data_IF_783379984873
#
_entry.id   IF_783379984873
#
_cell.length_a   1.000
_cell.length_b   1.000
_cell.length_c   1.000
_cell.angle_alpha   90.00
_cell.angle_beta   90.00
_cell.angle_gamma   90.00
#
_symmetry.space_group_name_H-M   'P 1'
#
loop_
_entity.id
_entity.type
_entity.pdbx_description
1 polymer ?
#
# COMPACT_ATOMS: atom_id res chain seq x y z
N UNK A 1 -13.29 6.27 7.53
CA UNK A 1 -14.33 5.19 6.98
C UNK A 1 -13.22 4.26 6.29
N UNK A 2 -13.49 3.20 6.25
CA UNK A 2 -12.31 1.70 5.38
C UNK A 2 -13.03 1.21 4.48
N UNK A 3 -13.43 1.78 3.28
CA UNK A 3 -13.98 0.18 2.16
C UNK A 3 -12.88 -0.36 1.41
N UNK A 4 -13.11 -1.44 1.01
CA UNK A 4 -11.91 -2.48 0.70
C UNK A 4 -13.08 -2.94 -0.38
N UNK A 5 -12.40 -3.11 -1.54
CA UNK A 5 -12.88 -4.48 -2.51
C UNK A 5 -11.71 -5.35 -2.28
N UNK A 6 -11.66 -6.58 -2.40
CA UNK A 6 -11.04 -7.74 -2.86
C UNK A 6 -11.51 -9.10 -2.75
N UNK A 7 -10.28 -10.42 -2.91
CA UNK A 7 -10.81 -11.38 -3.01
C UNK A 7 -10.95 -11.88 -1.71
N UNK A 8 -11.83 -13.20 -1.41
CA UNK A 8 -12.12 -13.28 0.08
C UNK A 8 -12.48 -14.99 -0.14
N UNK A 9 -12.71 -15.70 0.78
CA UNK A 9 -12.47 -16.85 0.76
C UNK A 9 -11.18 -18.18 0.72
N UNK A 10 -10.37 -18.49 1.81
CA UNK A 10 -9.31 -19.24 0.96
C UNK A 10 -7.75 -18.38 0.63
N UNK A 11 -7.63 -17.15 0.72
CA UNK A 11 -6.84 -16.13 0.38
C UNK A 11 -6.06 -15.23 1.44
N UNK A 12 -4.99 -14.69 1.38
CA UNK A 12 -4.42 -13.88 2.26
C UNK A 12 -4.96 -12.49 2.46
N UNK A 13 -5.31 -11.66 3.27
CA UNK A 13 -4.66 -12.33 4.18
C UNK A 13 -5.88 -13.25 5.55
N UNK A 14 -6.99 -13.23 5.03
CA UNK A 14 -7.90 -14.22 5.72
C UNK A 14 -8.93 -13.38 6.31
N UNK A 15 -9.08 -12.09 6.34
CA UNK A 15 -9.40 -11.03 6.91
C UNK A 15 -10.35 -10.28 5.74
N UNK A 16 -11.80 -9.78 5.98
CA UNK A 16 -12.01 -8.59 5.27
C UNK A 16 -13.98 -9.35 5.03
N UNK A 17 -14.22 -10.21 5.79
CA UNK A 17 -15.76 -10.72 5.51
C UNK A 17 -16.68 -9.81 5.46
N UNK A 18 -17.52 -10.01 5.17
CA UNK A 18 -18.65 -9.27 4.55
C UNK A 18 -19.30 -8.47 6.01
N UNK A 19 -19.19 -9.18 7.15
CA UNK A 19 -19.89 -9.28 8.42
C UNK A 19 -18.73 -8.14 9.58
N UNK A 20 -17.41 -8.42 9.05
CA UNK A 20 -16.29 -6.98 9.27
C UNK A 20 -16.82 -5.90 9.37
N UNK A 21 -17.65 -5.54 9.77
CA UNK A 21 -17.94 -3.68 10.33
C UNK A 21 -17.57 -2.60 11.03
N UNK A 22 -15.89 -3.34 11.45
CA UNK A 22 -15.92 -2.66 12.56
C UNK A 22 -16.16 -2.90 13.88
N UNK A 23 -15.26 -2.13 15.19
CA UNK A 23 -15.77 -1.88 16.87
C UNK A 23 -15.85 -1.03 17.05
N UNK A 24 -16.78 -0.79 18.23
CA UNK A 24 -16.86 0.13 18.94
C UNK A 24 -17.65 1.66 18.74
N UNK A 25 -16.92 2.70 18.43
CA UNK A 25 -16.76 3.63 17.74
C UNK A 25 -16.83 3.69 16.48
N UNK A 26 -15.99 2.69 16.03
CA UNK A 26 -15.75 2.88 14.45
C UNK A 26 -16.88 1.40 13.80
N UNK A 27 -17.98 0.76 14.74
CA UNK A 27 -18.77 0.16 13.78
C UNK A 27 -19.70 0.94 12.70
N UNK A 28 -20.10 0.14 12.05
CA UNK A 28 -20.45 0.24 10.45
C UNK A 28 -19.53 1.54 9.61
N UNK A 29 -17.79 1.82 9.90
CA UNK A 29 -17.52 2.33 9.52
C UNK A 29 -16.36 1.87 8.51
N UNK A 30 -16.35 0.23 8.79
CA UNK A 30 -15.63 -0.17 8.00
C UNK A 30 -16.53 -1.09 6.84
N UNK A 31 -15.92 -1.20 5.65
CA UNK A 31 -17.01 -1.81 4.59
C UNK A 31 -16.17 -2.92 4.09
N UNK A 32 -16.55 -4.04 4.10
CA UNK A 32 -16.15 -5.12 3.07
C UNK A 32 -16.56 -5.28 1.99
N UNK A 33 -16.50 -5.52 0.74
CA UNK A 33 -16.80 -6.35 -0.84
C UNK A 33 -16.13 -7.12 -0.83
N UNK A 34 -16.51 -8.34 -0.16
CA UNK A 34 -15.65 -9.92 -0.40
C UNK A 34 -16.06 -10.63 -2.00
N UNK A 35 -15.34 -10.35 -2.63
CA UNK A 35 -15.76 -11.38 -4.04
C UNK A 35 -14.85 -12.36 -4.25
N UNK A 36 -15.36 -13.00 -5.78
CA UNK A 36 -14.68 -14.48 -5.96
C UNK A 36 -13.66 -14.58 -7.62
N UNK A 37 -13.02 -15.33 -7.38
CA UNK A 37 -12.06 -15.37 -8.77
C UNK A 37 -13.11 -14.61 -10.21
N UNK A 38 -12.16 -14.27 -10.80
CA UNK A 38 -12.50 -13.74 -12.03
C UNK A 38 -13.29 -12.75 -12.61
N UNK A 39 -13.37 -12.09 -11.57
CA UNK A 39 -14.38 -10.72 -11.67
C UNK A 39 -14.11 -9.77 -12.87
N UNK A 40 -14.94 -9.44 -13.51
CA UNK A 40 -14.60 -9.00 -15.03
C UNK A 40 -14.83 -7.17 -14.70
N UNK A 41 -14.34 -6.13 -15.70
CA UNK A 41 -14.27 -4.67 -15.75
C UNK A 41 -15.81 -4.80 -15.12
N UNK A 42 -17.14 -5.34 -16.15
CA UNK A 42 -18.73 -4.79 -16.35
C UNK A 42 -18.89 -5.12 -14.54
N UNK A 43 -18.74 -6.29 -14.35
CA UNK A 43 -19.33 -6.82 -12.92
C UNK A 43 -18.69 -6.12 -11.72
N UNK A 44 -17.04 -5.42 -11.52
CA UNK A 44 -16.57 -4.27 -10.73
C UNK A 44 -17.11 -3.28 -11.03
N UNK A 45 -17.39 -2.71 -11.89
CA UNK A 45 -18.35 -1.34 -12.02
C UNK A 45 -19.46 -1.51 -11.94
N UNK A 46 -20.45 -2.97 -11.86
CA UNK A 46 -21.72 -3.03 -11.19
C UNK A 46 -21.41 -3.04 -10.11
N UNK A 47 -20.58 -3.28 -8.61
CA UNK A 47 -20.78 -3.35 -7.40
C UNK A 47 -19.56 -1.59 -7.34
N UNK A 48 -18.96 -1.82 -7.85
CA UNK A 48 -17.86 -0.26 -7.39
C UNK A 48 -18.77 1.07 -7.16
N UNK A 49 -19.16 1.79 -8.29
CA UNK A 49 -19.80 2.37 -8.38
C UNK A 49 -21.29 2.53 -7.68
N UNK A 50 -22.10 1.84 -7.46
CA UNK A 50 -23.38 1.84 -6.49
C UNK A 50 -22.39 1.93 -4.47
N UNK A 51 -22.03 1.22 -4.43
CA UNK A 51 -21.33 0.97 -3.16
C UNK A 51 -20.64 2.59 -3.07
N UNK A 52 -19.67 3.16 -3.50
CA UNK A 52 -18.66 4.16 -3.46
C UNK A 52 -19.72 5.46 -3.51
N UNK A 53 -20.91 5.35 -4.56
CA UNK A 53 -21.80 6.83 -4.00
C UNK A 53 -22.46 6.64 -2.76
N UNK A 54 -22.89 5.22 -2.69
CA UNK A 54 -23.55 5.15 -0.92
C UNK A 54 -22.80 5.77 -0.45
N UNK A 55 -21.21 5.45 -0.06
CA UNK A 55 -20.54 5.88 0.70
C UNK A 55 -20.20 7.06 0.72
N UNK A 56 -20.17 8.09 -0.71
CA UNK A 56 -19.93 9.00 -0.71
C UNK A 56 -21.20 10.37 -0.21
N UNK A 57 -22.25 9.54 -0.14
CA UNK A 57 -23.47 10.44 0.15
C UNK A 57 -23.69 10.30 1.60
N UNK A 58 -22.91 9.20 2.68
CA UNK A 58 -23.48 9.14 3.51
C UNK A 58 -22.80 9.57 4.77
N UNK A 59 -20.85 9.16 4.24
CA UNK A 59 -19.99 9.50 4.91
C UNK A 59 -19.57 10.89 4.89
N UNK A 60 -19.84 11.75 3.78
CA UNK A 60 -19.58 12.75 2.90
C UNK A 60 -18.03 13.27 3.14
N UNK A 61 -17.53 12.30 2.94
CA UNK A 61 -15.73 12.72 3.04
C UNK A 61 -15.48 13.95 2.33
N UNK A 62 -14.42 14.79 3.49
CA UNK A 62 -13.88 16.02 2.54
C UNK A 62 -12.09 15.59 1.98
N UNK A 63 -11.66 14.26 2.05
CA UNK A 63 -10.50 13.63 1.27
C UNK A 63 -11.11 12.38 0.84
N UNK A 64 -10.08 11.50 0.15
CA UNK A 64 -10.53 10.39 -0.10
C UNK A 64 -8.66 10.20 -0.86
N UNK A 65 -7.99 8.73 0.04
CA UNK A 65 -7.18 8.15 -0.21
C UNK A 65 -7.39 6.80 -0.70
N UNK A 66 -6.85 7.08 -1.97
CA UNK A 66 -7.33 5.65 -3.09
C UNK A 66 -6.09 5.15 -3.39
N UNK A 67 -5.65 3.23 -2.65
CA UNK A 67 -5.13 2.67 -2.74
C UNK A 67 -5.23 2.01 -3.90
N UNK A 68 -4.98 2.58 -5.34
CA UNK A 68 -4.00 1.57 -6.47
C UNK A 68 -3.59 0.29 -6.85
N UNK A 69 -3.84 -0.42 -5.79
CA UNK A 69 -3.30 -1.89 -6.19
C UNK A 69 -3.45 -2.57 -7.40
N UNK A 70 -2.88 -2.88 -8.22
CA UNK A 70 -2.32 -3.13 -9.52
C UNK A 70 -2.64 -4.73 -9.78
N UNK A 71 -2.77 -5.68 -8.68
CA UNK A 71 -2.63 -7.01 -8.53
C UNK A 71 -4.07 -7.78 -8.38
N UNK A 72 -4.86 -6.51 -8.91
CA UNK A 72 -6.25 -6.78 -9.08
C UNK A 72 -6.41 -7.16 -11.05
N UNK A 73 -5.38 -6.51 -11.41
CA UNK A 73 -5.14 -6.92 -13.06
C UNK A 73 -5.55 -8.51 -13.15
N UNK A 74 -5.90 -8.25 -14.30
CA UNK A 74 -5.75 -9.73 -15.59
C UNK A 74 -4.18 -9.94 -15.53
N UNK A 75 -3.66 -11.37 -15.32
CA UNK A 75 -2.58 -12.08 -15.80
C UNK A 75 -1.47 -11.32 -14.22
N UNK A 76 -1.88 -11.20 -13.39
CA UNK A 76 -1.47 -10.81 -12.29
C UNK A 76 -0.34 -12.04 -11.61
N UNK A 77 0.60 -12.06 -11.05
CA UNK A 77 1.78 -13.69 -10.19
C UNK A 77 0.41 -14.02 -9.49
N UNK A 78 -0.12 -13.26 -8.38
CA UNK A 78 -0.81 -13.72 -7.41
C UNK A 78 -2.59 -13.34 -7.09
N UNK A 79 -2.31 -12.75 -7.78
CA UNK A 79 -4.17 -12.22 -8.16
C UNK A 79 -4.68 -12.95 -9.19
N UNK A 80 -6.18 -13.21 -9.01
CA UNK A 80 -6.76 -14.03 -9.69
C UNK A 80 -8.27 -13.57 -10.44
N UNK A 81 -7.56 -12.10 -10.29
CA UNK A 81 -9.24 -11.13 -10.65
C UNK A 81 -8.92 -11.28 -12.15
N UNK A 82 -10.02 -10.34 -13.31
CA UNK A 82 -9.62 -10.45 -14.72
C UNK A 82 -9.71 -9.38 -14.85
N UNK A 83 -9.43 -8.20 -14.59
CA UNK A 83 -9.49 -6.27 -14.59
C UNK A 83 -8.73 -6.05 -15.75
N UNK A 84 -9.26 -5.19 -16.50
CA UNK A 84 -8.16 -4.76 -18.12
C UNK A 84 -7.67 -3.36 -16.98
N UNK A 85 -6.70 -2.75 -17.47
CA UNK A 85 -6.65 -1.10 -17.46
C UNK A 85 -8.28 -0.14 -17.46
N UNK A 86 -8.93 -0.36 -18.06
CA UNK A 86 -10.51 0.22 -18.04
C UNK A 86 -10.84 -0.11 -16.95
N UNK A 87 -11.36 -1.36 -16.69
CA UNK A 87 -12.09 -1.59 -15.35
C UNK A 87 -11.28 -0.70 -13.78
N UNK A 88 -10.10 -1.42 -13.88
CA UNK A 88 -9.27 -0.88 -12.91
C UNK A 88 -8.92 0.63 -12.37
N UNK A 89 -8.96 1.92 -13.84
CA UNK A 89 -9.25 3.31 -14.12
C UNK A 89 -10.94 3.76 -13.80
N UNK A 90 -11.61 3.13 -13.72
CA UNK A 90 -12.97 3.55 -13.59
C UNK A 90 -12.86 3.65 -12.80
N UNK A 91 -12.54 3.22 -11.22
CA UNK A 91 -12.18 3.72 -10.14
C UNK A 91 -11.77 5.01 -9.86
N UNK A 92 -10.97 5.60 -10.55
CA UNK A 92 -9.96 6.94 -10.44
C UNK A 92 -10.98 7.63 -11.12
N UNK A 93 -11.45 7.48 -12.16
CA UNK A 93 -12.62 8.08 -12.66
C UNK A 93 -13.92 8.45 -12.42
N UNK A 94 -14.13 7.40 -11.31
CA UNK A 94 -15.38 7.81 -10.45
C UNK A 94 -15.17 9.28 -9.64
N UNK A 95 -14.02 8.68 -8.75
CA UNK A 95 -13.82 9.78 -7.94
C UNK A 95 -13.28 10.99 -8.32
N UNK A 96 -12.93 11.60 -9.52
CA UNK A 96 -12.79 12.81 -10.31
C UNK A 96 -13.89 13.38 -10.53
N UNK A 97 -14.84 12.75 -10.88
CA UNK A 97 -16.32 13.36 -10.70
C UNK A 97 -16.86 14.26 -9.43
N UNK A 98 -16.10 14.41 -8.58
CA UNK A 98 -16.26 15.29 -7.37
C UNK A 98 -15.32 16.23 -7.34
N UNK A 99 -15.43 17.35 -8.09
CA UNK A 99 -14.74 18.79 -8.27
C UNK A 99 -13.73 19.55 -6.99
N UNK A 100 -14.98 18.78 -5.83
CA UNK A 100 -14.14 19.44 -4.63
C UNK A 100 -13.77 18.62 -3.36
N UNK A 101 -13.46 17.43 -4.25
CA UNK A 101 -12.50 16.44 -3.32
C UNK A 101 -11.24 16.52 -3.27
N UNK A 102 -10.37 16.23 -1.89
CA UNK A 102 -9.11 16.38 -2.45
C UNK A 102 -8.70 14.36 -2.31
N UNK A 103 -8.25 14.30 -3.57
CA UNK A 103 -7.56 12.78 -3.43
C UNK A 103 -6.87 12.50 -3.60
N UNK A 104 -6.12 11.42 -2.86
CA UNK A 104 -4.56 11.29 -3.17
C UNK A 104 -4.66 10.14 -3.46
N UNK A 105 -3.80 9.78 -4.69
CA UNK A 105 -3.81 8.19 -5.06
C UNK A 105 -2.36 7.55 -4.61
N UNK A 106 -2.45 6.45 -4.27
CA UNK A 106 -1.44 5.66 -3.96
C UNK A 106 -0.71 4.49 -4.59
N UNK A 107 0.00 3.61 -4.96
CA UNK A 107 0.35 2.34 -4.79
C UNK A 107 0.08 1.06 -4.11
N UNK A 108 0.64 0.03 -4.45
CA UNK A 108 0.58 -0.60 -3.64
C UNK A 108 0.62 -2.14 -4.47
N UNK A 109 -0.06 -3.40 -4.24
CA UNK A 109 0.48 -4.60 -4.92
C UNK A 109 0.25 -4.81 -6.45
N UNK A 110 1.14 -5.78 -6.97
CA UNK A 110 0.93 -5.87 -8.28
C UNK A 110 2.17 -6.72 -8.87
N UNK A 111 2.21 -7.42 -9.20
CA UNK A 111 3.34 -8.71 -9.24
C UNK A 111 3.80 -8.88 -10.72
N UNK A 112 2.76 -8.68 -11.58
CA UNK A 112 3.16 -8.64 -13.16
C UNK A 112 3.67 -6.97 -12.94
N UNK A 113 4.74 -6.97 -12.96
CA UNK A 113 5.55 -5.80 -12.98
C UNK A 113 4.92 -4.46 -14.15
N UNK A 114 5.37 -5.61 -15.91
CA UNK A 114 4.80 -4.57 -16.66
C UNK A 114 3.51 -4.26 -16.91
N UNK A 115 2.50 -5.08 -16.59
CA UNK A 115 1.33 -4.75 -16.09
C UNK A 115 0.64 -3.66 -15.02
N UNK A 116 1.50 -3.31 -14.01
CA UNK A 116 1.31 -2.22 -13.42
C UNK A 116 2.42 -1.30 -13.43
N UNK A 117 3.46 -0.76 -14.54
CA UNK A 117 3.58 0.45 -14.80
C UNK A 117 2.49 0.85 -15.84
N UNK A 118 1.96 -0.37 -16.53
CA UNK A 118 1.06 0.20 -17.82
C UNK A 118 -0.53 0.83 -16.79
N UNK A 119 -0.49 0.29 -15.58
CA UNK A 119 -1.90 0.75 -15.13
C UNK A 119 -1.62 2.00 -14.56
N UNK A 120 -0.64 2.07 -13.54
CA UNK A 120 -0.01 3.56 -12.63
C UNK A 120 0.00 4.51 -14.15
N UNK A 121 0.33 4.23 -14.67
CA UNK A 121 0.93 5.22 -16.33
C UNK A 121 -0.49 5.59 -16.35
N UNK A 122 -1.65 4.65 -16.74
CA UNK A 122 -2.92 5.43 -17.37
C UNK A 122 -3.52 5.95 -16.27
N UNK A 123 -3.59 5.46 -15.20
CA UNK A 123 -4.26 6.11 -14.08
C UNK A 123 -4.17 7.66 -14.08
N UNK A 124 -2.44 7.70 -14.10
CA UNK A 124 -1.49 9.26 -13.92
C UNK A 124 -2.36 9.86 -14.56
N UNK A 125 -2.77 9.23 -16.14
CA UNK A 125 -3.21 9.89 -17.34
C UNK A 125 -4.40 10.34 -16.73
N UNK A 126 -5.54 9.93 -16.11
CA UNK A 126 -7.00 9.58 -15.84
C UNK A 126 -6.95 10.79 -14.82
N UNK A 127 -6.25 11.07 -13.70
CA UNK A 127 -5.85 11.80 -12.93
C UNK A 127 -5.57 13.25 -13.80
N UNK A 128 -4.79 13.64 -14.46
CA UNK A 128 -4.37 14.75 -15.15
C UNK A 128 -5.66 15.13 -16.07
N UNK A 129 -6.38 13.87 -16.12
CA UNK A 129 -7.80 14.34 -17.23
C UNK A 129 -6.90 14.30 -18.69
N UNK A 130 -6.33 13.76 -19.14
CA UNK A 130 -5.48 13.46 -20.10
C UNK A 130 -4.99 12.07 -21.22
N UNK A 131 -5.94 12.31 -22.47
CA UNK A 131 -5.70 10.80 -23.35
C UNK A 131 -4.39 10.46 -23.75
N UNK A 132 -3.88 9.25 -23.68
CA UNK A 132 -2.63 8.35 -24.15
C UNK A 132 -3.06 7.90 -25.27
N UNK A 133 -2.04 7.55 -25.74
CA UNK A 133 -2.20 6.15 -26.79
C UNK A 133 -2.16 5.37 -26.69
N UNK A 134 -2.58 3.91 -26.89
CA UNK A 134 -2.60 2.90 -26.70
C UNK A 134 -0.91 2.30 -27.24
N UNK A 135 -0.20 2.77 -28.11
CA UNK A 135 0.45 2.36 -28.73
C UNK A 135 1.90 3.14 -27.90
N UNK A 136 2.51 2.40 -27.12
CA UNK A 136 3.79 3.02 -26.28
C UNK A 136 4.63 3.66 -27.01
N UNK A 137 5.34 4.78 -25.97
CA UNK A 137 6.48 5.38 -26.75
C UNK A 137 7.64 4.75 -26.24
N UNK A 138 9.12 5.28 -27.15
CA UNK A 138 10.24 4.31 -26.37
C UNK A 138 10.53 4.94 -25.14
N UNK A 139 11.02 4.07 -24.92
CA UNK A 139 11.82 3.72 -23.27
C UNK A 139 12.71 3.20 -22.62
N UNK A 140 13.23 3.16 -22.01
CA UNK A 140 14.42 1.85 -21.37
C UNK A 140 14.13 1.00 -21.64
N UNK A 141 13.09 0.50 -20.65
CA UNK A 141 12.12 -1.30 -20.64
C UNK A 141 12.06 -1.14 -21.98
N UNK A 142 11.48 -0.89 -22.92
CA UNK A 142 10.49 -0.86 -24.12
C UNK A 142 10.64 -2.26 -25.05
N UNK A 143 11.57 -3.14 -24.20
CA UNK A 143 11.50 -4.40 -24.79
C UNK A 143 10.64 -5.41 -24.34
N UNK A 144 10.35 -5.05 -23.02
CA UNK A 144 9.25 -5.99 -22.18
C UNK A 144 7.87 -5.63 -21.72
N UNK A 145 7.86 -4.61 -22.84
CA UNK A 145 6.11 -4.91 -23.95
C UNK A 145 5.90 -5.42 -25.00
N UNK A 146 7.46 -6.11 -25.19
CA UNK A 146 6.94 -6.95 -26.53
C UNK A 146 5.76 -8.30 -26.10
N UNK A 147 5.12 -9.26 -27.55
CA UNK A 147 5.15 -8.25 -28.53
C UNK A 147 4.23 -7.11 -28.66
N UNK A 148 3.66 -6.91 -28.04
CA UNK A 148 2.13 -5.96 -28.50
C UNK A 148 2.82 -4.69 -28.72
N UNK A 149 3.51 -4.26 -27.83
CA UNK A 149 4.15 -2.85 -27.60
C UNK A 149 2.92 -2.07 -27.21
N UNK A 150 1.87 -2.42 -26.33
CA UNK A 150 0.69 -1.60 -26.27
C UNK A 150 0.86 -1.34 -24.87
N UNK A 151 -0.33 -0.47 -24.15
CA UNK A 151 -0.99 0.29 -23.56
C UNK A 151 -1.49 -0.72 -22.33
N UNK A 152 -2.80 -0.90 -23.01
CA UNK A 152 -3.79 -1.59 -22.44
C UNK A 152 -4.08 -3.31 -22.44
N UNK A 153 -4.00 -3.98 -21.48
CA UNK A 153 -4.48 -5.51 -21.31
C UNK A 153 -5.45 -5.82 -21.81
N UNK A 154 -5.63 -6.96 -22.39
CA UNK A 154 -6.83 -7.65 -22.41
C UNK A 154 -7.34 -9.01 -21.42
N UNK A 155 -8.94 -8.97 -21.02
CA UNK A 155 -8.87 -9.81 -20.75
C UNK A 155 -8.79 -11.02 -20.52
N UNK A 156 -8.79 -11.99 -19.76
CA UNK A 156 -8.27 -13.70 -20.30
C UNK A 156 -9.96 -14.44 -20.11
N UNK A 157 -9.64 -15.41 -20.65
CA UNK A 157 -11.32 -16.24 -20.98
C UNK A 157 -11.50 -17.40 -19.28
N UNK A 158 -10.83 -16.50 -18.25
CA UNK A 158 -10.74 -17.23 -16.95
C UNK A 158 -12.11 -16.80 -16.25
N UNK A 159 -13.74 -17.86 -16.18
CA UNK A 159 -14.80 -17.80 -15.11
C UNK A 159 -14.70 -16.41 -14.67
N UNK A 160 -15.83 -15.94 -14.77
CA UNK A 160 -16.12 -15.32 -13.56
C UNK A 160 -17.03 -15.86 -12.55
N UNK A 161 -16.63 -15.91 -11.43
CA UNK A 161 -17.14 -16.57 -9.92
C UNK A 161 -17.94 -15.67 -9.41
N UNK A 162 -18.84 -14.29 -10.05
CA UNK A 162 -19.40 -13.87 -9.45
C UNK A 162 -20.54 -13.52 -10.03
N UNK A 163 -21.47 -14.23 -9.81
CA UNK A 163 -22.73 -13.94 -10.56
C UNK A 163 -23.62 -12.94 -9.82
N UNK A 164 -24.35 -12.36 -10.87
CA UNK A 164 -24.87 -11.20 -10.27
C UNK A 164 -26.23 -11.13 -9.17
N UNK A 165 -25.92 -12.09 -8.83
CA UNK A 165 -27.26 -12.52 -8.00
C UNK A 165 -26.05 -12.04 -6.46
N UNK A 166 -25.18 -12.70 -6.66
CA UNK A 166 -24.26 -12.29 -5.24
C UNK A 166 -23.81 -11.34 -5.40
N UNK A 167 -23.33 -10.52 -5.98
CA UNK A 167 -22.95 -8.84 -6.19
C UNK A 167 -24.35 -8.13 -5.54
N UNK A 168 -25.56 -8.31 -6.35
CA UNK A 168 -26.41 -7.34 -5.66
C UNK A 168 -26.89 -8.11 -4.01
N UNK A 169 -26.46 -9.36 -3.75
CA UNK A 169 -26.78 -9.93 -2.26
C UNK A 169 -25.59 -8.77 -0.75
N UNK A 170 -24.09 -8.83 -1.98
CA UNK A 170 -23.71 -8.31 -1.35
C UNK A 170 -23.73 -6.31 -0.97
N UNK A 171 -24.47 -6.04 -2.36
CA UNK A 171 -24.54 -4.56 -2.17
C UNK A 171 -25.69 -4.26 -1.25
N UNK A 172 -26.61 -5.44 -1.15
CA UNK A 172 -27.85 -5.03 -0.14
C UNK A 172 -27.53 -5.15 1.38
N UNK A 173 -26.25 -5.91 1.41
CA UNK A 173 -26.01 -5.88 3.33
C UNK A 173 -25.05 -4.93 3.20
N UNK A 174 -24.25 -3.87 2.25
CA UNK A 174 -23.58 -3.10 2.46
C UNK A 174 -24.50 -1.93 2.81
N UNK A 175 -25.52 -1.25 1.87
CA UNK A 175 -26.17 -0.67 2.30
C UNK A 175 -27.16 -0.90 3.42
N UNK A 176 -27.43 -2.02 3.99
CA UNK A 176 -27.85 -2.12 5.03
C UNK A 176 -27.08 -1.51 5.98
N UNK A 177 -25.80 -2.33 6.07
CA UNK A 177 -24.71 -1.32 7.12
C UNK A 177 -24.96 0.71 6.82
N UNK A 178 -24.26 0.69 5.57
CA UNK A 178 -24.51 2.14 5.42
C UNK A 178 -25.47 3.08 6.19
N UNK A 179 -26.58 2.23 6.05
CA UNK A 179 -27.95 3.23 6.68
C UNK A 179 -27.66 2.98 8.56
N UNK A 180 -26.62 2.88 8.54
CA UNK A 180 -26.55 2.74 10.43
C UNK A 180 -25.43 3.64 10.66
N UNK A 181 -25.06 4.06 9.74
CA UNK A 181 -24.00 5.03 9.70
C UNK A 181 -24.41 6.48 10.24
N UNK A 182 -24.50 7.34 11.41
CA UNK A 182 -24.77 8.36 11.55
C UNK A 182 -24.69 9.27 10.68
N UNK A 183 -25.51 10.29 10.38
CA UNK A 183 -25.00 11.88 9.22
C UNK A 183 -23.79 12.29 10.05
N UNK A 184 -22.34 12.16 9.31
CA UNK A 184 -21.23 12.56 9.76
C UNK A 184 -20.75 13.69 9.22
N UNK A 185 -21.15 15.08 9.49
CA UNK A 185 -20.39 16.35 8.90
C UNK A 185 -19.09 16.01 8.78
N UNK A 186 -18.32 15.89 7.53
CA UNK A 186 -17.11 16.03 7.66
C UNK A 186 -16.14 16.83 8.73
N UNK A 187 -15.22 16.42 9.40
CA UNK A 187 -14.12 17.41 10.03
C UNK A 187 -13.66 18.16 8.93
N UNK A 188 -13.71 19.77 9.91
CA UNK A 188 -13.17 20.98 8.84
C UNK A 188 -11.64 21.14 8.78
N UNK A 189 -11.55 20.89 7.34
CA UNK A 189 -9.97 21.14 7.40
C UNK A 189 -9.89 22.02 7.40
N UNK A 190 -8.42 22.05 8.92
CA UNK A 190 -7.84 23.14 9.80
C UNK A 190 -6.03 23.22 8.68
N UNK A 191 -5.88 24.54 8.65
CA UNK A 191 -5.00 24.68 7.76
C UNK A 191 -3.66 24.44 8.79
N UNK A 192 -2.78 23.61 8.52
CA UNK A 192 -1.41 23.19 9.31
C UNK A 192 -1.00 24.96 9.62
N UNK A 193 -0.86 24.62 11.15
CA UNK A 193 0.16 26.12 11.62
C UNK A 193 1.25 26.38 11.09
N UNK A 194 1.57 26.76 10.29
CA UNK A 194 3.36 27.09 10.08
C UNK A 194 4.35 26.86 10.80
N UNK A 195 4.46 26.49 12.00
CA UNK A 195 4.84 26.70 13.44
C UNK A 195 4.63 24.80 13.98
N UNK A 196 4.23 24.37 13.37
CA UNK A 196 3.76 22.85 13.68
C UNK A 196 4.99 22.24 12.86
N UNK A 197 5.42 22.35 11.75
CA UNK A 197 6.53 21.50 10.94
C UNK A 197 7.89 22.49 11.51
N UNK A 198 8.63 22.04 12.67
CA UNK A 198 9.67 22.78 13.03
C UNK A 198 10.68 22.90 11.61
N UNK A 199 11.27 24.15 11.93
CA UNK A 199 12.25 24.73 11.36
C UNK A 199 13.23 23.44 10.76
N UNK A 200 13.65 22.48 11.75
CA UNK A 200 14.87 21.59 11.62
C UNK A 200 14.40 20.20 10.30
N UNK A 201 13.07 20.13 10.52
CA UNK A 201 12.10 19.24 9.27
C UNK A 201 12.04 19.83 8.10
N UNK A 202 12.17 20.96 7.85
CA UNK A 202 12.39 21.82 6.56
C UNK A 202 13.94 21.92 6.16
N UNK A 203 14.71 21.60 7.37
CA UNK A 203 16.61 21.62 6.62
C UNK A 203 16.44 20.07 6.40
N UNK A 204 16.30 19.08 7.02
CA UNK A 204 16.10 17.61 6.50
C UNK A 204 15.36 17.40 5.33
N UNK A 205 13.88 17.87 4.84
CA UNK A 205 13.11 18.03 3.39
C UNK A 205 14.08 18.93 2.77
N UNK A 206 14.95 19.93 2.31
CA UNK A 206 16.20 20.21 1.51
C UNK A 206 16.96 19.67 1.02
N UNK A 207 17.65 18.70 2.47
CA UNK A 207 19.01 18.07 2.44
C UNK A 207 17.85 16.48 1.11
N UNK A 208 16.97 16.32 1.65
CA UNK A 208 16.56 14.88 0.77
C UNK A 208 15.79 15.75 -0.73
N UNK A 209 16.06 16.87 -0.81
CA UNK A 209 15.40 17.54 -2.15
C UNK A 209 16.63 18.38 -2.80
N UNK A 210 17.72 18.02 -2.18
CA UNK A 210 18.63 18.78 -2.80
C UNK A 210 19.46 17.94 -3.92
N UNK A 211 19.69 18.38 -5.08
CA UNK A 211 20.65 17.89 -6.35
C UNK A 211 21.74 16.96 -5.94
N UNK A 212 21.66 15.86 -6.02
CA UNK A 212 23.04 15.05 -5.49
C UNK A 212 24.19 15.24 -6.31
N UNK A 213 24.35 16.03 -7.52
CA UNK A 213 25.47 16.88 -8.40
C UNK A 213 25.90 18.49 -8.13
N UNK A 214 24.95 19.00 -6.77
CA UNK A 214 25.34 19.76 -6.61
C UNK A 214 26.05 20.11 -4.84
N UNK A 215 26.64 20.87 -4.97
CA UNK A 215 27.40 20.75 -3.31
C UNK A 215 27.03 21.29 -1.99
N UNK A 216 26.40 20.38 -1.23
CA UNK A 216 25.58 21.56 0.10
C UNK A 216 26.69 22.44 1.00
N UNK A 217 26.20 23.13 1.43
CA UNK A 217 26.87 23.99 2.51
C UNK A 217 27.61 23.72 3.33
N UNK A 218 28.74 24.07 4.14
CA UNK A 218 29.35 23.47 5.12
C UNK A 218 28.99 23.22 6.36
N UNK A 219 27.75 23.94 6.73
CA UNK A 219 26.59 23.95 7.85
C UNK A 219 26.43 22.40 7.67
N UNK A 220 25.71 22.13 6.73
CA UNK A 220 24.71 20.67 6.28
C UNK A 220 25.88 19.60 6.28
N UNK A 221 26.67 19.97 6.07
CA UNK A 221 27.70 18.67 5.61
C UNK A 221 28.08 18.22 7.23
N UNK A 222 28.38 19.23 7.62
CA UNK A 222 28.90 18.77 9.28
C UNK A 222 27.98 18.72 10.32
N UNK A 223 26.43 18.70 9.95
CA UNK A 223 25.60 17.96 10.98
C UNK A 223 25.36 16.53 10.32
N UNK A 224 25.71 15.59 9.25
CA UNK A 224 25.17 14.71 8.54
C UNK A 224 26.08 13.98 9.83
N UNK A 225 25.34 12.27 9.78
CA UNK A 225 26.17 11.43 11.18
C UNK A 225 25.96 10.45 9.93
N UNK A 226 27.28 9.70 8.93
CA UNK A 226 27.49 8.78 8.32
C UNK A 226 27.47 7.71 9.46
N UNK A 227 26.18 6.81 9.04
CA UNK A 227 26.03 5.15 9.30
C UNK A 227 27.18 4.22 8.79
N UNK A 228 27.46 3.89 10.21
CA UNK A 228 28.64 3.00 9.89
C UNK A 228 28.17 1.59 8.61
N UNK A 229 27.56 1.38 8.43
CA UNK A 229 26.92 0.10 7.31
C UNK A 229 26.45 1.15 6.32
N UNK A 230 26.45 2.45 5.78
CA UNK A 230 26.08 2.90 4.23
C UNK A 230 27.45 2.70 3.55
N UNK A 231 27.51 1.88 2.75
CA UNK A 231 28.88 1.82 1.95
C UNK A 231 28.29 2.95 0.47
N UNK A 232 28.87 4.08 1.06
CA UNK A 232 29.04 5.05 -0.67
C UNK A 232 30.65 4.48 -0.70
N UNK A 233 31.03 4.54 -1.69
CA UNK A 233 31.91 4.65 -2.73
C UNK A 233 32.16 5.93 -2.52
N UNK A 234 33.14 6.58 -1.49
CA UNK A 234 33.53 7.87 -1.39
C UNK A 234 34.50 8.08 -2.40
N UNK A 235 34.31 9.21 -3.54
CA UNK A 235 35.53 9.61 -3.95
C UNK A 235 37.29 10.36 -3.56
N UNK A 236 36.21 10.46 -1.92
CA UNK A 236 37.19 11.06 -1.02
C UNK A 236 38.30 10.25 -1.13
N UNK A 237 38.04 8.47 -1.22
CA UNK A 237 39.20 7.83 -0.95
C UNK A 237 39.80 7.54 -1.69
N UNK A 238 40.95 8.06 -2.60
CA UNK A 238 41.91 7.32 -3.82
C UNK A 238 43.09 6.56 -3.18
N UNK A 239 42.41 5.47 -2.60
CA UNK A 239 42.90 4.20 -2.04
C UNK A 239 42.41 3.04 -1.85
N UNK A 240 42.83 1.98 -2.85
CA UNK A 240 42.37 0.76 -2.52
C UNK A 240 43.02 0.04 -1.61
N UNK A 241 41.45 -0.20 -0.72
CA UNK A 241 41.59 -0.93 0.77
C UNK A 241 41.11 -1.77 0.08
N UNK A 242 41.80 -2.90 -0.24
CA UNK A 242 41.34 -4.39 -0.29
C UNK A 242 40.92 -4.74 1.38
N UNK A 243 39.82 -5.54 1.77
CA UNK A 243 38.87 -5.80 2.65
C UNK A 243 39.68 -6.86 3.17
N UNK A 244 40.92 -6.67 4.70
CA UNK A 244 41.33 -7.42 5.71
C UNK A 244 40.90 -7.28 6.99
N UNK A 245 39.33 -7.52 6.92
CA UNK A 245 39.03 -7.64 8.77
C UNK A 245 38.28 -8.95 8.71
N UNK A 246 39.07 -10.04 8.77
CA UNK A 246 38.92 -11.76 9.35
C UNK A 246 38.07 -11.41 10.50
N UNK A 247 37.10 -11.91 10.55
CA UNK A 247 36.10 -11.72 11.52
C UNK A 247 36.30 -12.44 12.67
N UNK A 248 36.75 -11.69 13.73
CA UNK A 248 37.11 -12.44 14.93
C UNK A 248 36.34 -12.96 15.96
N UNK A 249 35.93 -13.72 16.49
CA UNK A 249 34.62 -14.47 17.60
C UNK A 249 35.15 -13.80 18.92
N UNK A 250 34.04 -13.48 19.29
CA UNK A 250 34.07 -12.29 21.01
C UNK A 250 34.55 -13.67 21.88
N UNK A 251 35.91 -13.27 23.00
CA UNK A 251 36.23 -14.20 23.76
C UNK A 251 35.27 -13.82 25.22
N UNK A 252 34.45 -14.67 25.49
CA UNK A 252 33.71 -14.90 27.10
C UNK A 252 34.85 -14.21 27.94
N UNK A 253 34.54 -12.97 29.00
CA UNK A 253 35.04 -12.85 30.26
C UNK A 253 35.16 -14.03 30.98
N UNK A 254 36.10 -14.39 31.77
CA UNK A 254 35.94 -15.49 32.89
C UNK A 254 36.67 -14.59 33.99
N UNK A 255 35.85 -14.37 35.15
CA UNK A 255 36.68 -14.28 36.53
C UNK A 255 35.36 -13.66 37.34
N UNK A 256 35.03 -13.89 38.82
CA UNK A 256 34.99 -14.92 39.30
C UNK A 256 34.27 -14.71 40.72
N UNK A 257 33.08 -15.40 41.43
CA UNK A 257 33.25 -15.34 42.53
C UNK A 257 32.44 -17.17 43.52
N UNK A 258 33.82 -17.05 44.32
CA UNK A 258 33.88 -18.51 44.57
C UNK A 258 32.42 -18.73 45.55
N UNK A 259 32.57 -20.28 45.90
CA UNK A 259 31.94 -21.32 46.74
C UNK A 259 31.29 -20.56 48.01
N UNK A 260 29.90 -21.26 47.95
CA UNK A 260 29.18 -21.45 48.84
C UNK A 260 28.43 -22.69 49.07
N UNK A 261 29.56 -23.90 49.62
CA UNK A 261 29.21 -25.00 49.89
C UNK A 261 28.02 -25.11 50.94
N UNK A 262 26.81 -25.83 50.65
CA UNK A 262 25.78 -26.70 51.12
C UNK A 262 25.30 -27.63 50.29
N UNK A 263 25.59 -28.87 50.74
CA UNK A 263 25.05 -30.21 50.06
C UNK A 263 24.52 -30.67 51.26
N UNK A 264 22.81 -30.47 51.31
CA UNK A 264 22.52 -31.37 51.88
C UNK A 264 21.21 -31.60 50.98
N UNK A 265 20.83 -33.05 49.85
CA UNK A 265 20.03 -33.60 49.91
C UNK A 265 20.23 -35.00 49.98
N UNK A 266 19.73 -35.40 51.56
CA UNK A 266 19.62 -36.97 51.39
C UNK A 266 18.80 -37.40 52.13
N UNK A 267 17.59 -37.94 51.97
CA UNK A 267 16.48 -38.41 52.38
C UNK A 267 16.67 -38.98 53.51
N UNK A 268 15.82 -38.92 54.82
CA UNK A 268 14.35 -39.82 55.29
C UNK A 268 13.73 -39.15 56.10
N UNK A 269 12.04 -39.31 55.71
CA UNK A 269 11.54 -40.10 56.39
C UNK A 269 11.39 -40.31 58.12
N UNK A 270 10.08 -40.48 58.78
CA UNK A 270 8.52 -40.34 58.67
C UNK A 270 7.89 -39.55 59.98
N UNK A 271 6.78 -39.28 59.95
CA UNK A 271 5.84 -39.28 61.09
C UNK A 271 6.15 -38.10 61.91
N UNK A 272 5.01 -37.48 62.28
CA UNK A 272 4.69 -36.78 63.68
C UNK A 272 5.13 -34.78 63.33
#
# INVERSE_FOLDING_TARGET
MTVSFHKHGDFFPGTGDICDVGVSRGKYYAVNVPLRDGITDEAYKSIFEPVMTKVMETFEPSAVVLQCGADSLNGDRLGNFNLTLMGHGNCVTFFRKYNDLKLMLLGGGGYTARNVARCWTYETALALNVEVSNRLPYNDFFEYYSPSFTLHIESSNIPNENPKDMLETIQKTVFENLRNVPACPSVQMHPVPADILNVEEMEQCRLDAANPDERLGDSITDKTIEHSAELFDNEKEGGDIRNEESFKPAKRSAESIEEKETDTNKKMKTDE
#
